data_IF_627232371551
#
_entry.id   IF_627232371551
#
_cell.length_a   1.000
_cell.length_b   1.000
_cell.length_c   1.000
_cell.angle_alpha   90.00
_cell.angle_beta   90.00
_cell.angle_gamma   90.00
#
_symmetry.space_group_name_H-M   'P 1'
#
loop_
_entity.id
_entity.type
_entity.pdbx_description
1 polymer ?
#
# COMPACT_ATOMS: atom_id res chain seq x y z
N UNK A 1 25.08 8.96 -4.34
CA UNK A 1 23.90 8.59 -5.06
C UNK A 1 22.98 9.54 -4.73
N UNK A 2 22.11 10.86 -5.09
CA UNK A 2 21.44 11.68 -4.49
C UNK A 2 20.44 10.94 -4.02
N UNK A 3 19.66 11.19 -2.92
CA UNK A 3 18.27 10.48 -2.15
C UNK A 3 17.38 9.99 -3.32
N UNK A 4 16.68 10.97 -4.39
CA UNK A 4 16.01 10.37 -5.56
C UNK A 4 16.60 9.54 -6.21
N UNK A 5 17.68 9.65 -6.39
CA UNK A 5 18.05 8.53 -7.18
C UNK A 5 18.12 7.37 -6.93
N UNK A 6 18.52 7.06 -5.98
CA UNK A 6 17.96 5.58 -4.96
C UNK A 6 16.61 4.88 -4.95
N UNK A 7 15.61 6.26 -4.73
CA UNK A 7 14.13 5.97 -4.42
C UNK A 7 13.80 4.94 -6.06
N UNK A 8 14.30 5.72 -7.18
CA UNK A 8 14.43 5.59 -8.53
C UNK A 8 15.04 4.06 -8.99
N UNK A 9 15.83 4.13 -8.41
CA UNK A 9 16.58 2.72 -8.32
C UNK A 9 16.00 1.28 -7.53
N UNK A 10 15.49 1.85 -6.49
CA UNK A 10 14.62 0.67 -5.72
C UNK A 10 13.42 0.20 -6.48
N UNK A 11 12.86 0.85 -7.12
CA UNK A 11 11.71 1.07 -7.86
C UNK A 11 12.16 -0.04 -9.35
N UNK A 12 12.74 0.62 -9.48
CA UNK A 12 13.34 -0.16 -11.27
C UNK A 12 14.36 -1.58 -11.19
N UNK A 13 14.83 -1.95 -9.80
CA UNK A 13 14.92 -3.19 -9.33
C UNK A 13 14.02 -4.42 -9.21
N UNK A 14 12.74 -3.79 -8.34
CA UNK A 14 11.59 -4.57 -8.28
C UNK A 14 10.83 -4.26 -8.98
N UNK A 15 10.86 -3.73 -10.13
CA UNK A 15 9.44 -3.68 -10.83
C UNK A 15 8.45 -4.80 -11.60
N UNK A 16 9.25 -5.57 -11.92
CA UNK A 16 8.94 -7.16 -12.02
C UNK A 16 7.99 -7.68 -11.14
N UNK A 17 8.95 -8.13 -9.89
CA UNK A 17 7.71 -8.06 -8.60
C UNK A 17 6.53 -7.46 -8.67
N UNK A 18 6.89 -5.72 -8.94
CA UNK A 18 5.05 -5.03 -8.47
C UNK A 18 4.46 -5.24 -9.78
N UNK A 19 4.94 -5.26 -10.80
CA UNK A 19 3.99 -6.46 -11.90
C UNK A 19 3.31 -7.06 -11.82
N UNK A 20 4.22 -8.22 -11.34
CA UNK A 20 3.38 -9.42 -10.91
C UNK A 20 2.52 -9.18 -9.78
N UNK A 21 2.40 -8.46 -8.94
CA UNK A 21 1.19 -8.38 -7.94
C UNK A 21 -0.38 -7.78 -9.20
N UNK A 22 -0.11 -6.84 -9.88
CA UNK A 22 -0.78 -6.05 -10.89
C UNK A 22 -1.60 -6.92 -11.49
N UNK A 23 -0.95 -8.18 -12.08
CA UNK A 23 -1.16 -8.90 -12.54
C UNK A 23 -2.15 -10.41 -12.25
N UNK A 24 -1.19 -10.63 -10.60
CA UNK A 24 -1.94 -11.59 -10.11
C UNK A 24 -3.78 -11.26 -9.51
N UNK A 25 -3.62 -9.75 -9.54
CA UNK A 25 -4.90 -8.99 -9.08
C UNK A 25 -5.72 -9.31 -10.30
N UNK A 26 -4.96 -8.71 -11.34
CA UNK A 26 -5.85 -8.49 -12.46
C UNK A 26 -6.41 -10.22 -12.88
N UNK A 27 -5.78 -10.91 -12.58
CA UNK A 27 -6.41 -12.24 -13.09
C UNK A 27 -7.01 -13.12 -12.06
N UNK A 28 -7.12 -12.55 -10.67
CA UNK A 28 -7.73 -12.83 -10.07
C UNK A 28 -8.30 -12.30 -8.72
N UNK A 29 -9.44 -11.10 -9.68
CA UNK A 29 -9.88 -10.00 -9.10
C UNK A 29 -10.82 -10.80 -7.81
N UNK A 30 -10.62 -9.78 -6.57
CA UNK A 30 -11.81 -9.97 -4.99
C UNK A 30 -12.45 -8.64 -4.70
N UNK A 31 -13.80 -9.47 -4.84
CA UNK A 31 -14.45 -7.77 -4.08
C UNK A 31 -14.36 -7.74 -3.12
N UNK A 32 -14.76 -6.50 -2.42
CA UNK A 32 -14.87 -5.93 -1.65
C UNK A 32 -15.61 -6.97 -0.20
N UNK A 33 -14.74 -6.82 0.85
CA UNK A 33 -14.65 -7.41 2.07
C UNK A 33 -14.26 -9.37 1.73
N UNK A 34 -13.94 -9.80 0.29
CA UNK A 34 -13.38 -11.00 -0.12
C UNK A 34 -11.96 -11.05 -0.61
N UNK A 35 -11.17 -10.24 0.27
CA UNK A 35 -9.90 -9.85 -0.97
C UNK A 35 -8.82 -10.21 0.00
N UNK A 36 -9.03 -11.92 1.04
CA UNK A 36 -8.17 -12.55 1.37
C UNK A 36 -7.21 -13.17 0.84
N UNK A 37 -7.21 -13.48 -0.74
CA UNK A 37 -6.19 -13.94 -1.28
C UNK A 37 -5.12 -12.54 -1.86
N UNK A 38 -5.68 -11.63 -1.97
CA UNK A 38 -4.69 -10.30 -2.16
C UNK A 38 -4.23 -9.99 -0.65
N UNK A 39 -4.69 -10.25 0.27
CA UNK A 39 -4.63 -9.39 1.33
C UNK A 39 -2.99 -10.43 1.68
N UNK A 40 -2.97 -11.87 1.55
CA UNK A 40 -2.49 -12.47 1.61
C UNK A 40 -0.48 -12.15 0.72
N UNK A 41 -0.77 -11.79 -0.91
CA UNK A 41 -0.17 -11.70 -1.42
C UNK A 41 0.74 -10.62 -1.02
N UNK A 42 -0.12 -9.45 -1.07
CA UNK A 42 0.74 -7.85 -0.18
C UNK A 42 1.22 -8.02 0.80
N UNK A 43 1.00 -8.75 1.65
CA UNK A 43 1.49 -8.33 3.25
C UNK A 43 2.65 -9.40 3.16
N UNK A 44 2.66 -10.55 2.42
CA UNK A 44 3.50 -11.34 2.83
C UNK A 44 5.13 -10.68 1.56
N UNK A 45 4.41 -10.16 0.49
CA UNK A 45 5.22 -9.07 -0.55
C UNK A 45 6.30 -8.69 0.85
N UNK A 46 5.25 -7.61 1.46
CA UNK A 46 6.04 -6.58 1.89
C UNK A 46 7.25 -6.88 2.98
N UNK A 47 6.47 -8.46 3.68
CA UNK A 47 7.37 -9.26 4.59
C UNK A 47 9.03 -9.71 3.99
N UNK A 48 8.92 -9.96 2.71
CA UNK A 48 10.25 -10.21 2.35
C UNK A 48 10.71 -9.00 2.28
N UNK A 49 10.16 -7.77 2.15
CA UNK A 49 11.11 -6.50 1.82
C UNK A 49 11.94 -6.04 2.96
N UNK A 50 11.07 -6.83 4.35
CA UNK A 50 11.74 -6.74 5.55
C UNK A 50 10.48 -6.15 6.43
N UNK A 51 9.29 -5.71 5.90
CA UNK A 51 8.59 -5.08 7.06
C UNK A 51 7.65 -6.11 7.99
N UNK A 52 7.70 -5.63 9.03
CA UNK A 52 6.55 -6.26 9.95
C UNK A 52 5.25 -6.32 9.66
N UNK A 53 4.48 -7.17 9.39
CA UNK A 53 3.38 -7.69 8.50
C UNK A 53 2.08 -7.84 9.91
N UNK A 54 0.97 -7.27 10.00
CA UNK A 54 0.07 -7.50 10.71
C UNK A 54 -1.29 -7.56 9.54
N UNK A 55 -1.80 -9.28 9.29
CA UNK A 55 -3.10 -9.29 8.64
C UNK A 55 -4.22 -9.61 9.30
N UNK A 56 -5.39 -9.45 9.03
CA UNK A 56 -6.54 -8.99 9.14
C UNK A 56 -6.34 -7.59 10.14
N UNK A 57 -6.07 -6.45 9.79
CA UNK A 57 -5.95 -5.68 10.76
C UNK A 57 -7.36 -4.56 10.55
N UNK A 58 -7.47 -4.52 11.46
CA UNK A 58 -9.06 -3.44 12.27
C UNK A 58 -10.39 -4.39 10.98
N UNK A 59 -10.27 -4.67 9.95
CA UNK A 59 -11.03 -5.52 9.20
C UNK A 59 -10.75 -6.93 8.89
N UNK A 60 -10.92 -7.44 8.29
CA UNK A 60 -10.50 -9.00 8.31
C UNK A 60 -9.80 -9.22 6.71
N UNK A 61 -10.10 -8.27 6.01
CA UNK A 61 -9.26 -8.40 4.61
C UNK A 61 -8.27 -7.46 4.76
N UNK A 62 -8.47 -6.60 5.72
CA UNK A 62 -7.20 -5.70 6.05
C UNK A 62 -5.83 -5.70 6.11
N UNK A 63 -4.82 -5.19 6.29
CA UNK A 63 -3.56 -4.83 6.52
C UNK A 63 -2.63 -3.98 6.89
N UNK A 64 -1.76 -4.32 7.57
CA UNK A 64 -1.05 -3.42 8.18
C UNK A 64 0.39 -3.82 7.55
N UNK A 65 1.60 -2.88 7.36
CA UNK A 65 2.98 -2.87 7.17
C UNK A 65 4.19 -1.80 7.58
N UNK A 66 4.78 -2.56 8.72
CA UNK A 66 5.64 -1.46 9.33
C UNK A 66 7.37 -1.76 9.24
N UNK A 67 7.35 -0.65 9.05
CA UNK A 67 9.20 -0.16 8.89
C UNK A 67 9.92 1.11 9.75
N UNK A 68 9.84 0.85 10.69
CA UNK A 68 11.19 1.69 11.33
C UNK A 68 12.28 1.67 11.05
N UNK A 69 13.08 3.10 11.21
CA UNK A 69 14.17 3.60 11.02
C UNK A 69 15.19 3.31 12.51
N UNK A 70 14.11 3.21 13.62
CA UNK A 70 15.17 3.28 14.81
C UNK A 70 15.16 4.65 15.13
N UNK A 71 15.32 5.80 14.54
CA UNK A 71 15.49 6.95 14.64
C UNK A 71 13.99 7.85 14.36
N UNK A 72 14.06 8.96 15.76
CA UNK A 72 12.56 9.89 15.21
C UNK A 72 12.75 10.46 13.82
N UNK A 73 11.49 10.52 14.04
CA UNK A 73 11.30 11.45 12.33
C UNK A 73 9.58 11.07 12.19
N UNK A 74 9.29 11.66 10.95
CA UNK A 74 7.95 11.80 10.65
C UNK A 74 7.32 10.26 10.15
N UNK A 75 6.13 9.35 10.43
CA UNK A 75 5.13 8.56 10.21
C UNK A 75 4.53 8.47 8.78
N UNK A 76 4.68 8.05 7.86
CA UNK A 76 4.16 8.54 6.88
C UNK A 76 3.96 6.94 6.13
N UNK A 77 2.31 6.98 5.76
CA UNK A 77 1.30 6.39 5.44
C UNK A 77 1.25 6.25 4.43
N UNK A 78 1.68 4.87 3.45
CA UNK A 78 0.78 4.59 2.08
C UNK A 78 -0.07 3.70 1.93
N UNK A 79 -1.33 3.87 1.63
CA UNK A 79 -2.49 3.62 1.37
C UNK A 79 -2.90 2.79 0.36
N UNK A 80 -3.20 1.92 0.63
CA UNK A 80 -3.59 0.38 -0.05
C UNK A 80 -4.83 0.12 -0.92
N UNK A 81 -5.83 0.18 -1.58
CA UNK A 81 -6.72 0.15 -1.93
C UNK A 81 -6.56 -1.36 -3.19
N UNK A 82 -7.01 -2.27 -3.47
CA UNK A 82 -7.36 -3.64 -3.99
C UNK A 82 -8.06 -4.16 -4.15
N UNK A 83 -9.60 -3.94 -3.87
CA UNK A 83 -10.53 -4.07 -4.16
C UNK A 83 -11.34 -4.46 -5.61
N UNK A 84 -11.98 -5.55 -6.38
CA UNK A 84 -12.37 -5.22 -7.34
C UNK A 84 -13.87 -4.73 -7.66
N UNK A 85 -14.57 -4.69 -8.52
CA UNK A 85 -15.76 -4.28 -9.04
C UNK A 85 -16.41 -5.22 -9.59
N UNK A 86 -17.30 -6.28 -9.31
CA UNK A 86 -18.51 -6.99 -9.29
C UNK A 86 -18.23 -7.37 -10.68
N UNK A 87 -18.17 -7.90 -11.48
CA UNK A 87 -18.38 -8.46 -12.97
C UNK A 87 -17.58 -7.19 -14.12
N UNK A 88 -17.11 -6.72 -12.93
CA UNK A 88 -16.04 -6.23 -13.44
C UNK A 88 -14.34 -6.20 -13.51
N UNK A 89 -14.18 -6.47 -12.26
CA UNK A 89 -12.80 -6.94 -12.09
C UNK A 89 -11.84 -5.47 -11.73
N UNK A 90 -11.09 -4.92 -11.93
CA UNK A 90 -10.19 -4.07 -11.37
C UNK A 90 -9.82 -2.65 -12.32
N UNK A 91 -11.42 -2.46 -12.79
CA UNK A 91 -12.15 -1.54 -13.47
C UNK A 91 -11.86 -0.25 -12.75
N UNK A 92 -11.60 0.37 -11.57
CA UNK A 92 -10.87 1.57 -11.25
C UNK A 92 -9.59 1.46 -10.92
N UNK A 93 -8.23 0.24 -11.44
CA UNK A 93 -7.14 0.51 -11.01
C UNK A 93 -6.68 -0.06 -9.46
N UNK A 94 -7.67 -0.64 -8.92
CA UNK A 94 -6.95 -0.60 -7.29
C UNK A 94 -5.60 -1.89 -7.54
N UNK A 95 -5.52 -2.48 -8.31
CA UNK A 95 -4.91 -3.04 -8.64
C UNK A 95 -3.17 -2.41 -9.08
N UNK A 96 -3.42 -1.44 -9.61
CA UNK A 96 -2.11 -0.55 -9.85
C UNK A 96 -1.74 0.44 -8.54
N UNK A 97 -2.87 0.97 -7.78
CA UNK A 97 -2.78 1.63 -6.41
C UNK A 97 -1.93 0.77 -5.16
N UNK A 98 -2.63 -0.77 -5.60
CA UNK A 98 -2.26 -1.42 -4.53
C UNK A 98 0.12 -1.30 -4.88
N UNK A 99 0.56 -2.20 -6.12
CA UNK A 99 1.12 -2.41 -6.47
C UNK A 99 2.10 -0.74 -6.40
N UNK A 100 1.84 0.50 -6.47
CA UNK A 100 2.71 1.76 -6.39
C UNK A 100 2.36 2.25 -4.88
N UNK A 101 1.70 1.71 -3.71
CA UNK A 101 1.86 1.85 -2.71
C UNK A 101 2.82 1.25 -2.27
N UNK A 102 3.18 -0.18 -2.23
CA UNK A 102 3.90 -1.11 -1.86
C UNK A 102 5.35 -0.39 -2.75
N UNK A 103 5.60 -0.20 -3.84
CA UNK A 103 6.81 0.39 -4.75
C UNK A 103 7.39 1.76 -3.82
N UNK A 104 6.25 2.55 -3.68
CA UNK A 104 6.65 3.56 -2.44
C UNK A 104 7.10 3.40 -0.98
N UNK A 105 6.21 2.78 -0.43
CA UNK A 105 6.77 2.13 0.87
C UNK A 105 8.38 1.49 0.91
N UNK A 106 8.66 0.19 0.23
CA UNK A 106 9.91 -0.36 0.09
C UNK A 106 10.96 0.35 -0.50
N UNK A 107 10.95 1.57 -1.74
CA UNK A 107 11.81 2.86 -2.32
C UNK A 107 11.78 3.93 -0.84
N UNK A 108 11.30 4.37 0.08
CA UNK A 108 11.72 4.85 0.83
C UNK A 108 12.07 4.11 2.11
N UNK A 109 11.88 3.00 1.98
CA UNK A 109 13.14 2.28 3.16
C UNK A 109 14.64 2.24 2.99
N UNK A 110 14.51 2.39 1.60
CA UNK A 110 16.28 2.87 1.17
C UNK A 110 17.13 4.10 1.64
N UNK A 111 15.56 4.76 2.09
CA UNK A 111 16.68 6.03 2.70
C UNK A 111 16.03 6.67 4.12
N UNK A 112 15.03 5.69 4.64
CA UNK A 112 14.43 6.15 5.74
C UNK A 112 15.64 5.91 7.01
N UNK A 113 16.45 4.98 6.99
CA UNK A 113 17.27 4.95 8.35
C UNK A 113 18.19 6.21 8.14
N UNK A 114 18.63 6.81 7.21
CA UNK A 114 19.56 8.20 6.85
C UNK A 114 18.97 9.05 7.96
N UNK A 115 17.54 9.79 7.33
CA UNK A 115 16.86 10.81 7.45
C UNK A 115 15.80 10.80 8.39
N UNK A 116 15.20 9.32 9.77
CA UNK A 116 14.72 9.09 10.34
C UNK A 116 12.89 8.99 10.23
N UNK A 117 12.37 8.31 11.05
CA UNK A 117 11.02 8.13 10.97
C UNK A 117 10.54 6.43 10.67
N UNK A 118 9.27 6.21 10.51
CA UNK A 118 8.29 5.13 10.40
C UNK A 118 7.71 5.14 9.40
N UNK A 119 7.65 4.06 8.53
CA UNK A 119 6.84 4.04 6.68
C UNK A 119 5.73 2.80 7.60
N UNK A 120 4.48 3.09 6.90
CA UNK A 120 3.10 2.35 7.19
C UNK A 120 2.73 2.17 5.61
N UNK A 121 2.32 0.82 5.17
CA UNK A 121 2.03 0.58 4.02
C UNK A 121 0.44 -0.05 4.69
N UNK A 122 -0.86 0.40 4.19
CA UNK A 122 -1.93 0.06 5.09
C UNK A 122 -2.79 -0.35 3.84
N UNK A 123 -3.35 -1.65 4.09
CA UNK A 123 -4.16 -2.39 2.80
C UNK A 123 -5.57 -1.96 3.89
N UNK A 124 -6.24 -0.86 2.85
CA UNK A 124 -7.48 -0.26 3.21
C UNK A 124 -8.61 -1.39 1.43
N UNK A 125 -9.25 -2.12 2.46
CA UNK A 125 -9.70 -3.06 1.27
C UNK A 125 -11.22 -2.43 1.58
N UNK A 126 -11.99 -2.69 0.71
CA UNK A 126 -13.36 -2.55 -0.29
C UNK A 126 -13.60 -1.37 0.05
N UNK A 127 -13.44 -0.41 -0.43
CA UNK A 127 -13.41 0.91 -1.21
C UNK A 127 -14.91 1.16 -1.72
N UNK A 128 -14.89 0.36 -2.95
CA UNK A 128 -16.15 0.62 -3.28
C UNK A 128 -18.08 0.48 -3.02
N UNK A 129 -17.84 -0.30 -2.02
CA UNK A 129 -18.67 -0.87 -1.17
C UNK A 129 -18.66 -0.45 0.63
N UNK A 130 -17.94 -0.43 1.53
CA UNK A 130 -17.64 -0.94 2.79
C UNK A 130 -16.86 0.04 3.16
N UNK A 131 -16.19 1.03 2.86
CA UNK A 131 -15.11 2.10 3.21
C UNK A 131 -14.19 1.40 4.35
N UNK A 132 -13.51 0.13 3.99
CA UNK A 132 -12.53 -0.37 4.76
C UNK A 132 -11.51 1.09 5.65
N UNK A 133 -11.48 2.17 4.95
CA UNK A 133 -10.69 3.37 5.53
C UNK A 133 -11.06 3.94 6.69
N UNK A 134 -12.75 4.35 5.90
CA UNK A 134 -13.75 4.62 7.60
C UNK A 134 -13.67 3.99 8.87
N UNK A 135 -13.52 2.55 8.84
CA UNK A 135 -13.31 1.43 9.30
C UNK A 135 -12.29 1.40 10.26
N UNK A 136 -11.22 1.93 9.35
CA UNK A 136 -9.61 2.36 10.10
C UNK A 136 -9.73 3.46 10.56
N UNK A 137 -10.47 4.62 10.66
CA UNK A 137 -10.41 5.85 10.74
C UNK A 137 -11.38 5.49 12.03
N UNK A 138 -12.16 4.89 11.95
CA UNK A 138 -13.02 4.62 13.61
C UNK A 138 -12.08 4.27 14.60
N UNK A 139 -11.24 3.50 14.45
CA UNK A 139 -10.51 2.47 15.03
C UNK A 139 -8.97 3.32 15.23
N UNK A 140 -8.86 5.03 15.00
CA UNK A 140 -7.98 5.82 15.37
C UNK A 140 -6.53 5.16 14.21
N UNK A 141 -6.43 4.30 13.41
CA UNK A 141 -5.28 3.77 12.77
C UNK A 141 -4.63 5.39 12.31
N UNK A 142 -5.09 6.38 12.05
CA UNK A 142 -4.30 7.33 11.51
C UNK A 142 -4.19 8.52 12.52
N UNK A 143 -4.49 8.79 13.79
CA UNK A 143 -4.23 9.95 14.67
C UNK A 143 -2.12 9.87 14.64
N UNK A 144 -1.94 9.10 14.53
CA UNK A 144 -0.28 9.05 14.59
C UNK A 144 0.51 9.65 13.51
N UNK A 145 -0.14 9.38 12.59
CA UNK A 145 0.25 9.29 10.81
C UNK A 145 0.18 10.93 10.63
N UNK A 146 1.90 11.48 10.52
CA UNK A 146 1.87 13.02 10.22
C UNK A 146 1.84 12.75 8.93
N UNK A 147 1.93 11.74 7.50
CA UNK A 147 1.37 11.87 5.82
C UNK A 147 0.87 10.83 5.64
N UNK A 148 -0.20 10.84 5.20
CA UNK A 148 -0.87 9.71 4.04
C UNK A 148 -0.99 10.14 2.77
N UNK A 149 -0.67 9.15 2.05
CA UNK A 149 -0.60 9.31 0.49
C UNK A 149 -0.81 7.92 -0.41
N UNK A 150 -1.71 8.54 -1.59
CA UNK A 150 -2.06 7.39 -2.52
C UNK A 150 -1.96 7.62 -3.71
N UNK A 151 -1.61 7.17 -4.49
CA UNK A 151 -2.18 7.55 -6.28
C UNK A 151 -3.03 6.78 -6.47
N UNK A 152 -3.51 7.19 -6.88
CA UNK A 152 -5.03 6.87 -8.05
C UNK A 152 -5.03 7.11 -9.48
N UNK A 153 -5.14 6.17 -10.29
CA UNK A 153 -5.69 6.23 -11.64
C UNK A 153 -6.91 7.34 -12.02
N UNK A 154 -6.89 7.97 -12.95
CA UNK A 154 -7.53 9.29 -13.29
C UNK A 154 -7.46 9.44 -14.72
N UNK A 155 -8.31 9.95 -15.54
CA UNK A 155 -8.27 10.82 -16.90
C UNK A 155 -7.41 11.75 -16.92
N UNK A 156 -7.16 12.65 -15.89
CA UNK A 156 -6.65 13.91 -16.18
C UNK A 156 -5.33 13.83 -14.84
N UNK A 157 -4.26 14.30 -14.44
CA UNK A 157 -2.97 14.87 -13.54
C UNK A 157 -3.85 15.61 -12.88
N UNK A 158 -4.11 15.72 -11.48
CA UNK A 158 -4.32 16.37 -10.17
C UNK A 158 -3.34 15.84 -9.00
N UNK A 159 -4.07 16.80 -8.05
CA UNK A 159 -3.39 16.50 -6.70
C UNK A 159 -4.83 16.91 -6.34
N UNK A 160 -5.20 15.81 -4.93
CA UNK A 160 -6.49 15.94 -4.50
C UNK A 160 -6.19 16.44 -2.98
N UNK A 161 -6.69 16.87 -2.02
CA UNK A 161 -6.42 16.78 -0.97
C UNK A 161 -7.79 17.28 0.16
#
# INVERSE_FOLDING_TARGET
MELKEKLITSVEKNLDTYMSYVQHMYDHPEIGNEEFETMELLSEGLLSFGFETQKAFVVPTGFQAVYKSGKAGPVIAYLCEYDALPEVGHGCGHNLIAATSIAAGVALKEIIDDIGGEIRVIGTPAEENFGGKVSMANAHVFDDVDVAMMIHPDTEDGVGG
#
